data_IF_969627536264
#
_entry.id   IF_969627536264
#
_cell.length_a   1.000
_cell.length_b   1.000
_cell.length_c   1.000
_cell.angle_alpha   90.00
_cell.angle_beta   90.00
_cell.angle_gamma   90.00
#
_symmetry.space_group_name_H-M   'P 1'
#
loop_
_entity.id
_entity.type
_entity.pdbx_description
1 polymer ?
#
# COMPACT_ATOMS: atom_id res chain seq x y z
N UNK A 1 -5.19 12.34 -30.74
CA UNK A 1 -6.62 12.08 -31.03
C UNK A 1 -6.46 13.19 -32.14
N UNK A 2 -5.75 14.59 -31.96
CA UNK A 2 -5.91 15.57 -32.84
C UNK A 2 -7.38 16.65 -32.58
N UNK A 3 -8.03 16.26 -31.68
CA UNK A 3 -9.05 16.77 -31.00
C UNK A 3 -9.82 18.17 -29.82
N UNK A 4 -8.41 18.51 -30.10
CA UNK A 4 -7.67 19.59 -29.55
C UNK A 4 -8.02 19.12 -28.00
N UNK A 5 -8.49 18.19 -27.11
CA UNK A 5 -8.17 17.75 -25.75
C UNK A 5 -7.23 16.54 -25.87
N UNK A 6 -6.67 17.39 -24.61
CA UNK A 6 -4.95 16.45 -24.30
C UNK A 6 -5.20 15.59 -22.58
N UNK A 7 -6.57 15.80 -22.17
CA UNK A 7 -7.08 15.13 -21.15
C UNK A 7 -7.72 13.63 -21.07
N UNK A 8 -7.77 13.06 -22.46
CA UNK A 8 -8.12 11.94 -22.62
C UNK A 8 -7.33 10.70 -22.20
N UNK A 9 -6.19 11.38 -22.00
CA UNK A 9 -5.22 9.92 -21.09
C UNK A 9 -5.17 9.79 -19.79
N UNK A 10 -5.14 10.84 -19.27
CA UNK A 10 -5.34 11.04 -17.75
C UNK A 10 -6.63 10.45 -17.41
N UNK A 11 -8.26 11.13 -18.09
CA UNK A 11 -9.72 10.00 -17.64
C UNK A 11 -9.71 8.84 -18.05
N UNK A 12 -8.60 8.09 -18.78
CA UNK A 12 -8.62 6.90 -18.62
C UNK A 12 -7.95 6.26 -17.44
N UNK A 13 -6.54 6.93 -17.36
CA UNK A 13 -5.67 5.97 -16.38
C UNK A 13 -6.64 6.77 -14.84
N UNK A 14 -7.85 7.36 -14.84
CA UNK A 14 -7.99 7.79 -13.68
C UNK A 14 -8.51 6.68 -12.69
N UNK A 15 -9.62 5.97 -13.13
CA UNK A 15 -9.99 4.84 -12.98
C UNK A 15 -9.10 3.88 -11.90
N UNK A 16 -8.01 3.50 -12.78
CA UNK A 16 -7.12 3.05 -12.06
C UNK A 16 -5.82 3.04 -11.32
N UNK A 17 -5.56 4.89 -10.88
CA UNK A 17 -4.34 5.36 -10.13
C UNK A 17 -5.07 6.21 -9.45
N UNK A 18 -3.98 6.23 -8.27
CA UNK A 18 -4.26 6.55 -7.26
C UNK A 18 -4.02 8.05 -6.88
N UNK A 19 -3.00 8.78 -7.49
CA UNK A 19 -2.91 10.01 -8.24
C UNK A 19 -2.26 10.26 -9.39
N UNK A 20 -2.82 11.42 -10.07
CA UNK A 20 -2.25 12.21 -11.42
C UNK A 20 -1.61 13.09 -11.17
N UNK A 21 -1.05 13.71 -12.35
CA UNK A 21 -0.72 14.82 -12.22
C UNK A 21 0.03 15.73 -13.59
N UNK A 22 -0.10 16.44 -14.37
CA UNK A 22 0.31 17.19 -15.92
C UNK A 22 1.37 18.21 -14.69
N UNK A 23 2.13 17.83 -15.48
CA UNK A 23 3.52 18.62 -15.07
C UNK A 23 3.51 20.22 -16.02
N UNK A 24 3.91 21.06 -14.75
CA UNK A 24 4.11 22.74 -15.63
C UNK A 24 5.85 23.09 -14.52
N UNK A 25 6.60 23.60 -15.23
CA UNK A 25 7.85 24.10 -14.69
C UNK A 25 7.20 25.26 -13.45
N UNK A 26 6.49 25.81 -13.32
CA UNK A 26 6.01 25.76 -11.35
C UNK A 26 5.89 25.08 -10.40
N UNK A 27 5.26 23.74 -11.08
CA UNK A 27 5.01 22.98 -9.91
C UNK A 27 5.40 21.72 -10.14
N UNK A 28 6.23 21.06 -11.15
CA UNK A 28 6.41 20.21 -11.47
C UNK A 28 7.84 19.19 -10.21
N UNK A 29 8.37 19.58 -9.21
CA UNK A 29 9.14 19.45 -8.12
C UNK A 29 7.52 18.66 -6.91
N UNK A 30 7.08 19.69 -6.80
CA UNK A 30 6.07 19.42 -5.85
C UNK A 30 5.14 18.13 -5.95
N UNK A 31 4.94 17.98 -7.35
CA UNK A 31 3.63 17.26 -8.08
C UNK A 31 4.25 16.21 -8.05
N UNK A 32 5.90 15.95 -8.46
CA UNK A 32 6.15 14.71 -8.79
C UNK A 32 6.49 13.63 -7.33
N UNK A 33 7.03 14.49 -6.10
CA UNK A 33 6.91 13.97 -4.93
C UNK A 33 5.45 14.04 -4.77
N UNK A 34 4.73 14.49 -4.26
CA UNK A 34 3.49 14.32 -4.41
C UNK A 34 2.40 12.77 -5.04
N UNK A 35 2.30 12.42 -6.17
CA UNK A 35 2.08 11.60 -6.68
C UNK A 35 2.95 10.16 -6.18
N UNK A 36 4.27 10.27 -6.39
CA UNK A 36 4.78 9.59 -5.63
C UNK A 36 5.10 8.82 -4.58
N UNK A 37 5.29 10.05 -3.21
CA UNK A 37 4.51 10.13 -2.49
C UNK A 37 3.32 8.79 -2.19
N UNK A 38 2.03 9.44 -2.53
CA UNK A 38 0.81 8.49 -3.29
C UNK A 38 1.05 7.52 -3.14
N UNK A 39 1.66 7.14 -4.59
CA UNK A 39 2.42 5.41 -4.90
C UNK A 39 2.89 4.37 -4.11
N UNK A 40 3.90 5.35 -3.01
CA UNK A 40 4.92 4.29 -2.32
C UNK A 40 3.74 3.85 -0.74
N UNK A 41 2.86 5.03 -0.76
CA UNK A 41 1.69 4.88 0.54
C UNK A 41 0.99 3.75 0.60
N UNK A 42 0.43 4.26 -0.61
CA UNK A 42 -1.25 3.18 -0.90
C UNK A 42 -0.62 2.03 -1.57
N UNK A 43 0.33 1.44 -1.97
CA UNK A 43 0.95 0.67 -3.07
C UNK A 43 0.15 0.47 -4.24
N UNK A 44 -0.03 1.35 -5.10
CA UNK A 44 -0.90 1.50 -6.05
C UNK A 44 -0.49 2.68 -6.92
N UNK A 45 -0.59 2.22 -8.47
CA UNK A 45 0.02 2.80 -9.57
C UNK A 45 -0.29 4.90 -9.81
N UNK A 46 0.16 5.57 -10.27
CA UNK A 46 -0.01 6.56 -10.48
C UNK A 46 0.55 6.85 -11.61
N UNK A 47 -0.08 8.53 -12.07
CA UNK A 47 -0.01 8.61 -13.59
C UNK A 47 0.61 10.32 -13.83
N UNK A 48 1.43 10.57 -14.15
CA UNK A 48 2.38 11.43 -15.11
C UNK A 48 2.39 11.99 -16.17
N UNK A 49 1.90 13.20 -16.34
CA UNK A 49 1.75 13.58 -17.84
C UNK A 49 3.17 14.59 -17.59
N UNK A 50 4.09 14.41 -18.61
CA UNK A 50 5.09 15.39 -18.73
C UNK A 50 5.42 15.95 -20.38
N UNK A 51 4.87 17.15 -20.64
CA UNK A 51 4.44 17.62 -21.52
C UNK A 51 5.59 18.10 -22.22
N UNK A 52 5.97 18.15 -23.68
CA UNK A 52 7.32 18.18 -24.21
C UNK A 52 7.88 19.48 -24.62
N UNK A 53 6.99 20.24 -23.72
CA UNK A 53 6.98 21.74 -23.80
C UNK A 53 7.83 22.10 -22.22
N UNK A 54 7.80 20.86 -21.71
CA UNK A 54 8.38 21.52 -20.38
C UNK A 54 9.59 20.40 -19.48
N UNK A 55 9.39 19.08 -20.93
CA UNK A 55 10.56 18.34 -20.19
C UNK A 55 12.42 18.74 -20.12
N UNK A 56 12.92 20.44 -20.41
CA UNK A 56 14.14 20.27 -20.43
C UNK A 56 14.21 21.96 -19.56
N UNK A 57 13.37 22.03 -19.29
CA UNK A 57 12.50 23.95 -18.22
C UNK A 57 13.38 23.65 -16.72
N UNK A 58 13.81 24.15 -16.60
CA UNK A 58 14.74 24.39 -15.24
C UNK A 58 13.51 24.53 -14.18
N UNK A 59 13.55 23.74 -13.08
CA UNK A 59 12.72 23.59 -11.97
C UNK A 59 13.83 23.47 -10.42
N UNK A 60 13.31 24.40 -9.62
CA UNK A 60 13.66 23.91 -8.53
C UNK A 60 14.20 22.50 -7.74
N UNK A 61 15.05 22.12 -7.33
CA UNK A 61 15.31 20.85 -6.97
C UNK A 61 14.08 20.92 -5.72
N UNK A 62 13.91 19.62 -5.34
CA UNK A 62 13.16 18.95 -3.75
C UNK A 62 14.52 19.51 -3.05
N UNK A 63 13.89 19.74 -1.98
CA UNK A 63 15.12 19.94 -0.56
C UNK A 63 15.19 19.00 0.27
N UNK A 64 13.99 17.96 0.39
CA UNK A 64 14.29 16.99 1.11
C UNK A 64 13.70 15.96 0.42
N UNK A 65 14.52 14.16 1.03
CA UNK A 65 14.31 13.01 -0.08
C UNK A 65 12.69 12.84 -0.08
N UNK A 66 12.09 12.54 -1.09
CA UNK A 66 10.34 12.11 -1.23
C UNK A 66 10.17 11.22 0.01
N UNK A 67 10.38 10.49 0.60
CA UNK A 67 10.19 9.52 1.82
C UNK A 67 10.77 10.18 3.08
N UNK A 68 10.70 11.22 3.11
CA UNK A 68 11.77 11.81 4.15
C UNK A 68 10.42 11.45 5.29
N UNK A 69 9.41 11.45 5.47
CA UNK A 69 8.45 11.23 6.88
C UNK A 69 7.72 9.72 6.66
N UNK A 70 7.63 8.82 7.70
CA UNK A 70 7.02 7.28 7.87
C UNK A 70 5.51 7.91 8.04
N UNK A 71 4.97 7.30 7.37
CA UNK A 71 3.08 7.38 7.51
C UNK A 71 2.96 6.89 8.76
N UNK A 72 2.31 8.13 9.48
CA UNK A 72 1.91 7.33 10.96
C UNK A 72 0.58 7.06 10.90
N UNK A 73 0.35 5.87 11.55
CA UNK A 73 -0.95 5.84 12.23
C UNK A 73 -1.78 7.37 13.10
N UNK A 74 -2.86 7.89 12.85
CA UNK A 74 -3.29 8.37 13.98
C UNK A 74 -3.83 7.89 15.42
N UNK A 75 -2.89 8.46 16.18
CA UNK A 75 -2.92 7.77 17.47
C UNK A 75 -4.51 7.44 17.97
N UNK A 76 -5.23 8.16 18.03
CA UNK A 76 -6.51 7.73 18.76
C UNK A 76 -7.63 6.57 18.34
N UNK A 77 -7.43 6.79 16.29
CA UNK A 77 -7.56 5.58 15.92
C UNK A 77 -7.35 4.25 16.09
N UNK A 78 -5.56 4.44 16.56
CA UNK A 78 -4.71 3.05 16.56
C UNK A 78 -5.28 2.66 17.99
N UNK A 79 -5.48 3.50 18.75
CA UNK A 79 -5.51 2.88 20.27
C UNK A 79 -7.23 2.33 20.54
N UNK A 80 -7.86 3.21 19.69
CA UNK A 80 -9.51 2.39 19.53
C UNK A 80 -9.43 0.96 18.20
N UNK A 81 -9.09 1.00 17.55
CA UNK A 81 -8.83 -0.32 16.72
C UNK A 81 -8.04 -1.59 17.49
N UNK A 82 -6.96 -1.01 18.38
CA UNK A 82 -6.05 -2.38 19.22
C UNK A 82 -7.09 -2.47 20.36
N UNK A 83 -7.77 -1.44 21.03
CA UNK A 83 -8.92 -1.59 22.25
C UNK A 83 -9.93 -3.00 21.35
N UNK A 84 -10.26 -2.64 19.81
CA UNK A 84 -11.67 -3.46 19.60
C UNK A 84 -11.27 -4.41 19.51
N UNK A 85 -9.93 -4.92 18.63
CA UNK A 85 -9.31 -5.80 18.03
C UNK A 85 -9.05 -7.21 18.97
N UNK A 86 -8.60 -6.57 20.25
CA UNK A 86 -7.96 -7.26 21.47
C UNK A 86 -9.10 -7.80 22.10
N UNK A 87 -10.37 -7.20 22.33
CA UNK A 87 -11.34 -7.80 22.86
C UNK A 87 -12.01 -8.73 22.43
N UNK A 88 -12.18 -8.50 20.71
CA UNK A 88 -12.82 -9.17 19.98
C UNK A 88 -12.09 -10.91 19.66
N UNK A 89 -10.97 -10.96 19.96
CA UNK A 89 -10.11 -11.92 19.72
C UNK A 89 -9.85 -12.73 21.28
N UNK A 90 -9.76 -11.66 22.71
CA UNK A 90 -9.83 -12.46 23.37
C UNK A 90 -11.48 -12.87 23.85
N UNK A 91 -12.89 -12.42 23.40
CA UNK A 91 -13.69 -13.45 23.74
C UNK A 91 -13.86 -14.68 22.26
N UNK A 92 -13.07 -14.51 22.07
CA UNK A 92 -12.91 -15.50 20.39
C UNK A 92 -13.01 -17.04 21.14
N UNK A 93 -13.72 -18.23 20.48
CA UNK A 93 -13.34 -19.73 21.46
C UNK A 93 -11.99 -20.41 20.26
N UNK A 94 -12.16 -19.75 19.51
CA UNK A 94 -11.01 -20.41 17.84
C UNK A 94 -10.73 -19.16 17.24
N UNK A 95 -9.66 -18.68 17.67
CA UNK A 95 -8.45 -17.82 16.55
C UNK A 95 -7.77 -18.40 15.33
N UNK A 96 -8.48 -18.28 14.22
CA UNK A 96 -7.24 -18.24 13.55
C UNK A 96 -6.83 -17.20 12.43
N UNK A 97 -6.06 -17.14 11.73
CA UNK A 97 -5.13 -15.76 11.34
C UNK A 97 -5.13 -16.09 9.63
N UNK A 98 -6.41 -15.66 8.95
CA UNK A 98 -6.21 -15.25 7.49
C UNK A 98 -5.46 -14.41 6.97
N UNK A 99 -4.34 -14.37 6.40
CA UNK A 99 -3.09 -13.95 5.41
C UNK A 99 -3.07 -13.87 4.34
N UNK A 100 -2.71 -12.79 3.32
CA UNK A 100 -2.80 -12.60 2.23
C UNK A 100 -1.39 -11.34 1.62
N UNK A 101 -1.21 -11.28 0.24
CA UNK A 101 -0.18 -10.51 -0.26
C UNK A 101 0.38 -9.58 0.46
N UNK A 102 -0.70 -8.99 0.74
CA UNK A 102 -0.73 -7.08 1.56
C UNK A 102 0.28 -6.93 2.65
N UNK A 103 0.45 -8.46 2.90
CA UNK A 103 1.16 -8.64 4.09
C UNK A 103 2.75 -8.21 3.32
N UNK A 104 2.94 -8.61 2.13
CA UNK A 104 4.57 -8.27 1.66
C UNK A 104 4.22 -7.14 1.18
N UNK A 105 3.36 -6.57 0.55
CA UNK A 105 3.12 -5.77 0.47
C UNK A 105 3.89 -4.06 0.76
N UNK A 106 3.45 -4.40 2.69
CA UNK A 106 3.36 -3.54 3.73
C UNK A 106 4.65 -4.32 4.31
N UNK A 107 5.33 -4.75 3.89
CA UNK A 107 6.85 -5.22 4.72
C UNK A 107 6.67 -6.10 6.02
N UNK A 108 5.23 -6.40 6.24
CA UNK A 108 4.91 -6.61 7.50
C UNK A 108 5.14 -8.18 7.73
N UNK A 109 6.14 -9.24 7.11
CA UNK A 109 6.61 -10.80 6.96
C UNK A 109 7.01 -10.97 8.27
N UNK A 110 7.75 -10.06 8.96
CA UNK A 110 8.44 -10.24 10.23
C UNK A 110 7.29 -9.99 11.65
N UNK A 111 6.13 -8.85 11.10
CA UNK A 111 5.36 -8.44 12.48
C UNK A 111 4.23 -9.70 11.99
N UNK A 112 3.81 -10.17 11.30
CA UNK A 112 3.01 -11.56 11.67
C UNK A 112 3.77 -12.19 11.75
N UNK A 113 5.18 -12.94 11.26
CA UNK A 113 5.70 -13.88 12.44
C UNK A 113 5.93 -13.73 13.75
N UNK A 114 6.21 -12.66 14.31
CA UNK A 114 6.45 -12.14 16.11
C UNK A 114 4.53 -12.72 16.35
N UNK A 115 3.60 -11.94 15.41
CA UNK A 115 2.52 -12.18 15.68
C UNK A 115 1.90 -13.50 16.21
N UNK A 116 2.39 -14.61 15.19
CA UNK A 116 1.97 -15.86 15.45
C UNK A 116 2.78 -16.67 16.49
N UNK A 117 4.01 -16.07 16.59
CA UNK A 117 4.88 -16.85 17.55
C UNK A 117 4.09 -16.26 18.92
N UNK A 118 3.68 -15.57 19.07
CA UNK A 118 3.07 -14.71 20.46
C UNK A 118 1.72 -15.30 20.98
N UNK A 119 1.44 -15.64 19.99
CA UNK A 119 -0.79 -15.88 19.81
C UNK A 119 -0.48 -17.21 19.84
N UNK A 120 0.18 -18.16 19.33
CA UNK A 120 -0.18 -19.79 18.88
C UNK A 120 -1.16 -19.61 18.48
N UNK A 121 -1.33 -18.66 17.42
CA UNK A 121 -3.12 -19.52 16.35
C UNK A 121 -2.15 -19.81 15.18
N UNK A 122 -3.26 -20.52 14.90
CA UNK A 122 -3.25 -21.34 13.60
C UNK A 122 -3.30 -20.01 12.30
N UNK A 123 -1.99 -20.54 11.39
CA UNK A 123 -2.33 -19.53 10.31
C UNK A 123 -2.59 -20.24 8.72
N UNK A 124 -3.38 -19.68 8.49
CA UNK A 124 -3.67 -20.12 6.76
C UNK A 124 -3.40 -18.99 5.76
N UNK A 125 -3.12 -18.74 4.81
CA UNK A 125 -2.99 -17.65 3.38
C UNK A 125 -3.83 -18.41 2.74
N UNK A 126 -4.24 -16.80 1.99
CA UNK A 126 -5.25 -17.08 0.38
C UNK A 126 -3.95 -17.44 -0.40
N UNK A 127 -4.53 -17.39 -1.64
CA UNK A 127 -3.43 -18.16 -3.17
C UNK A 127 -2.50 -16.68 -3.42
N UNK A 128 -3.05 -15.82 -3.68
CA UNK A 128 -1.78 -14.46 -3.18
C UNK A 128 -1.10 -14.33 -2.62
N UNK A 129 -1.62 -14.87 -1.09
CA UNK A 129 -0.12 -14.48 -0.01
C UNK A 129 0.78 -15.79 -0.21
N UNK A 130 0.64 -16.41 -1.20
CA UNK A 130 1.77 -17.83 -0.94
C UNK A 130 3.44 -17.35 -0.57
N UNK A 131 4.24 -17.46 0.09
CA UNK A 131 5.67 -17.46 0.19
C UNK A 131 5.64 -16.23 1.73
N UNK A 132 4.27 -15.50 1.89
CA UNK A 132 4.71 -14.94 2.85
C UNK A 132 5.09 -15.34 4.46
N UNK A 133 5.07 -16.46 4.60
CA UNK A 133 4.82 -16.92 6.01
C UNK A 133 5.78 -18.67 5.99
N UNK A 134 6.77 -18.89 6.54
CA UNK A 134 7.30 -20.09 5.95
C UNK A 134 6.09 -21.21 6.22
N UNK A 135 6.01 -21.95 5.42
CA UNK A 135 5.15 -23.11 5.29
C UNK A 135 5.32 -24.53 6.12
N UNK A 136 6.74 -24.50 6.82
CA UNK A 136 7.48 -25.26 7.58
C UNK A 136 6.71 -25.24 8.92
N UNK A 137 6.42 -23.74 9.40
CA UNK A 137 5.82 -23.35 10.91
C UNK A 137 4.84 -24.18 11.00
N UNK A 138 5.17 -24.87 12.29
CA UNK A 138 3.84 -25.51 13.18
C UNK A 138 2.56 -25.06 13.52
N UNK A 139 2.69 -23.85 13.05
CA UNK A 139 1.12 -22.94 13.19
C UNK A 139 0.55 -22.90 11.76
N UNK A 140 1.23 -23.30 10.53
CA UNK A 140 0.91 -22.94 9.37
C UNK A 140 0.21 -24.46 8.63
N UNK A 141 -1.40 -23.83 8.68
CA UNK A 141 -2.51 -24.76 8.57
C UNK A 141 -2.85 -24.94 6.70
N UNK A 142 -2.13 -24.31 5.65
CA UNK A 142 -2.12 -24.43 4.86
C UNK A 142 -2.55 -23.45 4.02
N UNK A 143 -3.03 -23.26 2.65
CA UNK A 143 -3.94 -22.27 1.80
C UNK A 143 -5.25 -22.01 1.89
N UNK A 144 -5.59 -21.17 2.08
CA UNK A 144 -7.43 -21.05 2.29
C UNK A 144 -7.74 -20.53 1.02
N UNK A 145 -8.66 -21.41 0.55
CA UNK A 145 -9.36 -21.20 -1.17
C UNK A 145 -10.76 -20.93 -1.13
N UNK A 146 -11.43 -21.29 0.23
CA UNK A 146 -13.18 -21.09 0.06
C UNK A 146 -13.42 -22.22 -0.47
N UNK A 147 -14.83 -22.57 -0.38
CA UNK A 147 -15.38 -23.49 -1.77
C UNK A 147 -15.51 -22.62 -2.76
N UNK A 148 -14.62 -23.57 -4.00
CA UNK A 148 -14.30 -23.72 -5.57
C UNK A 148 -15.46 -23.94 -6.01
#
# INVERSE_FOLDING_TARGET
LGDGKFDHFSNMYREITVAQSKLTPEHAAEEIDRVLRACWSEKRPVHIQLPIDVYNKPINKPIEPILHKPVLSNKDALDKMLLHATSKINSAKKQVILADFEVARFHAEEYLHQFVEKTGFPIATLSMGKGIFPEKHPQFIGIYTGDV
#
